data_IF_943112820081
#
_entry.id   IF_943112820081
#
_cell.length_a   1.000
_cell.length_b   1.000
_cell.length_c   1.000
_cell.angle_alpha   90.00
_cell.angle_beta   90.00
_cell.angle_gamma   90.00
#
_symmetry.space_group_name_H-M   'P 1'
#
loop_
_entity.id
_entity.type
_entity.pdbx_description
1 polymer ?
#
# COMPACT_ATOMS: atom_id res chain seq x y z
N UNK A 1 -10.28 -1.88 -2.29
CA UNK A 1 -9.18 -1.49 -2.33
C UNK A 1 -9.00 -0.06 -3.54
N UNK A 2 -9.85 0.66 -3.94
CA UNK A 2 -9.45 1.50 -4.53
C UNK A 2 -9.26 3.08 -3.42
N UNK A 3 -8.36 3.77 -4.31
CA UNK A 3 -8.16 5.33 -3.34
C UNK A 3 -9.50 5.74 -2.83
N UNK A 4 -10.65 6.10 -3.45
CA UNK A 4 -11.51 6.42 -2.63
C UNK A 4 -11.77 5.71 -2.06
N UNK A 5 -11.82 4.80 -1.12
CA UNK A 5 -11.81 4.38 -0.11
C UNK A 5 -10.58 3.54 1.20
N UNK A 6 -9.97 4.15 0.21
CA UNK A 6 -8.55 3.96 1.89
C UNK A 6 -7.54 5.20 1.70
N UNK A 7 -7.54 6.51 0.97
CA UNK A 7 -7.22 6.99 0.49
C UNK A 7 -7.79 8.52 1.91
N UNK A 8 -7.21 8.37 2.89
CA UNK A 8 -7.70 9.07 4.28
C UNK A 8 -6.99 10.00 4.39
N UNK A 9 -7.11 11.01 5.23
CA UNK A 9 -6.24 12.28 5.44
C UNK A 9 -5.69 12.05 6.54
N UNK A 10 -4.26 11.90 6.45
CA UNK A 10 -3.10 12.34 7.82
C UNK A 10 -2.46 13.96 8.56
N UNK A 11 -3.34 13.90 9.57
CA UNK A 11 -2.56 15.41 9.95
C UNK A 11 -1.73 15.02 11.27
N UNK A 12 -0.70 15.62 10.81
CA UNK A 12 0.50 15.41 12.17
C UNK A 12 0.78 17.20 13.04
N UNK A 13 0.64 17.22 14.00
CA UNK A 13 0.76 18.22 14.53
C UNK A 13 1.87 18.27 16.02
N UNK A 14 2.82 18.82 15.44
CA UNK A 14 3.91 18.93 16.46
C UNK A 14 4.90 19.94 16.73
N UNK A 15 4.80 21.29 17.57
CA UNK A 15 5.18 23.03 17.49
C UNK A 15 6.73 22.28 17.23
N UNK A 16 7.48 22.96 16.74
CA UNK A 16 8.53 23.16 16.90
C UNK A 16 9.56 21.70 15.96
N UNK A 17 8.89 21.19 15.89
CA UNK A 17 9.68 20.50 14.49
C UNK A 17 8.91 19.67 13.50
N UNK A 18 7.68 19.72 13.67
CA UNK A 18 6.79 19.33 11.95
C UNK A 18 6.82 21.03 11.29
N UNK A 19 7.13 21.46 10.21
CA UNK A 19 7.13 22.74 9.65
C UNK A 19 5.34 22.56 9.39
N UNK A 20 4.89 23.77 9.78
CA UNK A 20 3.53 24.52 9.71
C UNK A 20 2.88 24.49 8.50
N UNK A 21 1.78 24.20 7.66
CA UNK A 21 1.35 23.86 6.36
C UNK A 21 2.07 22.85 5.24
N UNK A 22 2.99 22.16 6.23
CA UNK A 22 3.75 21.27 5.09
C UNK A 22 3.02 20.26 4.35
N UNK A 23 3.01 19.75 3.44
CA UNK A 23 2.22 18.67 2.79
C UNK A 23 2.97 18.08 1.53
N UNK A 24 3.54 16.68 2.30
CA UNK A 24 4.71 16.01 1.86
C UNK A 24 3.30 14.83 1.16
N UNK A 25 3.90 14.75 -0.36
CA UNK A 25 3.67 13.43 -0.94
C UNK A 25 3.66 12.21 -1.04
N UNK A 26 4.42 11.77 0.21
CA UNK A 26 4.42 10.47 0.43
C UNK A 26 3.32 9.56 1.15
N UNK A 27 3.44 8.54 0.34
CA UNK A 27 2.00 7.60 0.72
C UNK A 27 2.44 6.64 2.49
N UNK A 28 1.58 6.69 3.62
CA UNK A 28 1.72 6.11 4.73
C UNK A 28 0.79 5.42 5.08
N UNK A 29 0.56 4.17 5.81
CA UNK A 29 0.22 3.31 6.03
C UNK A 29 0.37 3.34 7.74
N UNK A 30 -0.95 2.88 8.49
CA UNK A 30 -0.83 2.68 9.89
C UNK A 30 0.50 1.70 10.40
N UNK A 31 0.74 1.05 9.33
CA UNK A 31 1.76 -0.25 9.74
C UNK A 31 3.58 1.01 10.04
N UNK A 32 3.15 2.08 9.48
CA UNK A 32 3.99 2.69 9.32
C UNK A 32 4.31 3.44 10.90
N UNK A 33 3.54 3.77 11.83
CA UNK A 33 3.69 4.45 12.89
C UNK A 33 4.26 3.70 14.12
N UNK A 34 4.44 2.79 14.22
CA UNK A 34 5.31 1.56 15.17
C UNK A 34 6.79 2.03 14.98
N UNK A 35 7.24 1.67 13.23
CA UNK A 35 8.99 2.52 13.50
C UNK A 35 9.05 3.81 13.02
N UNK A 36 8.10 4.50 13.07
CA UNK A 36 8.21 6.55 13.01
C UNK A 36 8.35 6.61 14.44
N UNK A 37 7.67 6.00 15.09
CA UNK A 37 7.45 6.37 16.65
C UNK A 37 8.57 6.28 17.56
N UNK A 38 9.20 5.05 16.67
CA UNK A 38 10.66 4.59 17.84
C UNK A 38 11.61 5.09 16.85
N UNK A 39 12.01 5.53 15.78
CA UNK A 39 12.61 6.22 15.30
C UNK A 39 13.05 8.21 15.81
N UNK A 40 11.68 8.14 16.25
CA UNK A 40 11.60 9.75 16.74
C UNK A 40 11.85 9.76 18.32
N UNK A 41 12.15 8.60 18.66
CA UNK A 41 12.42 8.39 20.08
C UNK A 41 14.01 7.88 20.41
N UNK A 42 14.86 7.55 19.22
CA UNK A 42 16.12 6.93 19.21
C UNK A 42 16.33 5.50 19.74
N UNK A 43 14.72 4.80 19.43
CA UNK A 43 14.67 3.54 19.71
C UNK A 43 14.70 2.53 18.75
N UNK A 44 15.66 2.87 17.32
CA UNK A 44 15.21 2.02 16.13
C UNK A 44 15.71 0.72 16.70
N UNK A 45 16.73 0.08 17.36
CA UNK A 45 17.01 -1.13 17.69
C UNK A 45 15.84 -2.21 17.90
N UNK A 46 14.85 -1.14 18.66
CA UNK A 46 13.76 -1.91 19.11
C UNK A 46 12.57 -2.20 18.30
N UNK A 47 12.94 -1.94 16.96
CA UNK A 47 11.98 -2.35 15.62
C UNK A 47 12.27 -3.85 15.68
N UNK A 48 11.05 -4.77 15.81
CA UNK A 48 11.13 -5.68 15.36
C UNK A 48 11.39 -6.16 13.60
N UNK A 49 12.03 -7.10 13.04
CA UNK A 49 12.77 -7.09 11.76
C UNK A 49 12.00 -8.00 10.80
N UNK A 50 10.96 -7.87 10.76
CA UNK A 50 9.37 -8.74 10.63
C UNK A 50 8.31 -7.88 10.33
N UNK A 51 8.78 -6.66 10.60
CA UNK A 51 7.32 -5.74 10.08
C UNK A 51 7.60 -4.65 9.09
N UNK A 52 6.18 -4.53 8.16
CA UNK A 52 5.92 -4.42 7.25
C UNK A 52 6.10 -2.82 7.00
N UNK A 53 5.89 -2.29 7.96
CA UNK A 53 6.01 -0.80 8.31
C UNK A 53 7.52 0.02 7.95
N UNK A 54 7.69 1.36 7.67
CA UNK A 54 9.05 1.53 7.69
C UNK A 54 9.02 3.21 8.34
N UNK A 55 9.93 3.86 9.15
CA UNK A 55 9.72 5.30 9.17
C UNK A 55 9.50 6.02 8.17
N UNK A 56 8.45 7.08 8.96
CA UNK A 56 7.97 8.41 8.26
C UNK A 56 8.68 9.56 8.83
N UNK A 57 9.29 9.07 9.92
CA UNK A 57 10.03 10.54 10.48
C UNK A 57 10.59 11.31 9.89
N UNK A 58 11.75 10.96 8.78
CA UNK A 58 12.31 11.97 8.02
C UNK A 58 11.34 12.77 7.21
N UNK A 59 9.88 12.08 6.91
CA UNK A 59 8.62 12.80 6.31
C UNK A 59 8.32 14.22 7.02
N UNK A 60 8.28 13.60 8.07
CA UNK A 60 7.34 14.56 9.41
C UNK A 60 8.94 15.82 9.53
N UNK A 61 9.98 15.45 9.61
CA UNK A 61 11.19 16.42 9.95
C UNK A 61 11.54 17.57 8.75
N UNK A 62 10.55 16.86 7.58
CA UNK A 62 11.19 17.80 6.36
C UNK A 62 12.61 17.37 5.97
N UNK A 63 13.02 16.18 6.39
CA UNK A 63 14.40 15.86 5.65
C UNK A 63 13.97 14.95 4.72
N UNK A 64 15.35 14.39 3.47
CA UNK A 64 15.14 13.36 2.66
C UNK A 64 14.05 12.16 3.32
N UNK A 65 13.11 11.40 2.37
CA UNK A 65 12.32 10.12 2.60
C UNK A 65 13.22 9.46 1.69
N UNK A 66 13.59 8.02 1.60
CA UNK A 66 13.92 6.94 1.15
C UNK A 66 12.80 6.61 0.48
N UNK A 67 12.42 6.17 -0.98
CA UNK A 67 11.24 5.80 -1.74
C UNK A 67 10.73 4.56 -0.84
N UNK A 68 9.71 4.29 -0.99
CA UNK A 68 8.72 3.10 -0.44
C UNK A 68 8.88 1.98 -1.91
N UNK A 69 9.47 1.34 -2.24
CA UNK A 69 9.46 0.09 -3.27
C UNK A 69 8.56 0.15 -3.56
N UNK A 70 7.26 -0.81 -2.85
CA UNK A 70 5.96 -0.77 -2.90
C UNK A 70 4.90 -0.67 -1.69
N UNK A 71 4.13 -0.65 -1.94
CA UNK A 71 2.72 -0.89 -0.57
C UNK A 71 2.02 -1.97 -1.15
N UNK A 72 2.21 -3.21 -0.07
CA UNK A 72 0.62 -3.98 -0.16
C UNK A 72 -0.62 -4.07 0.59
N UNK A 73 -1.42 -4.49 0.10
CA UNK A 73 -2.55 -4.57 0.79
C UNK A 73 -3.14 -5.72 0.57
N UNK A 74 -4.23 -6.76 1.49
CA UNK A 74 -5.26 -7.59 1.02
C UNK A 74 -6.20 -7.42 2.63
N UNK A 75 -7.27 -7.80 1.86
CA UNK A 75 -8.37 -7.72 2.09
C UNK A 75 -9.38 -8.49 1.99
N UNK A 76 -10.24 -9.32 3.06
CA UNK A 76 -10.86 -10.34 2.73
C UNK A 76 -12.65 -9.83 2.61
N UNK A 77 -12.71 -8.98 3.20
CA UNK A 77 -14.09 -8.20 2.84
C UNK A 77 -14.15 -7.73 2.06
N UNK A 78 -15.82 -7.39 1.25
CA UNK A 78 -16.36 -7.35 -0.16
C UNK A 78 -15.58 -8.31 -0.87
N UNK A 79 -16.40 -9.33 -0.86
CA UNK A 79 -15.49 -10.29 -1.62
C UNK A 79 -14.23 -10.80 -2.54
N UNK A 80 -13.19 -10.06 -0.99
CA UNK A 80 -11.70 -10.45 -1.29
C UNK A 80 -10.94 -9.24 -2.56
N UNK A 81 -10.34 -8.85 -1.77
CA UNK A 81 -9.35 -7.61 -2.67
C UNK A 81 -7.89 -7.90 -2.45
N UNK A 82 -7.21 -7.86 -3.19
CA UNK A 82 -5.47 -7.37 -2.88
C UNK A 82 -5.33 -5.74 -3.94
N UNK A 83 -4.16 -5.49 -3.24
CA UNK A 83 -3.79 -4.13 -4.13
C UNK A 83 -2.16 -4.09 -3.59
N UNK A 84 -1.60 -3.27 -4.81
CA UNK A 84 -0.21 -3.32 -4.63
C UNK A 84 0.67 -1.96 -5.53
N UNK A 85 0.33 -0.83 -5.01
CA UNK A 85 1.52 0.45 -5.63
C UNK A 85 2.90 0.07 -5.71
N UNK A 86 3.43 0.57 -6.56
CA UNK A 86 4.70 0.49 -6.89
C UNK A 86 5.00 1.94 -7.71
N UNK A 87 5.52 2.81 -7.02
CA UNK A 87 5.85 4.00 -7.91
C UNK A 87 4.30 4.67 -8.38
N UNK A 88 4.21 5.36 -9.60
CA UNK A 88 3.26 5.42 -10.23
C UNK A 88 1.35 4.38 -10.46
N UNK A 89 2.23 3.14 -10.16
CA UNK A 89 1.42 2.12 -10.76
C UNK A 89 1.41 1.79 -9.67
N UNK A 90 -0.38 0.91 -10.22
CA UNK A 90 -1.34 0.83 -9.05
C UNK A 90 -2.26 -0.49 -9.75
N UNK A 91 -1.86 -1.68 -9.12
CA UNK A 91 -2.83 -3.31 -9.26
C UNK A 91 -3.90 -3.25 -8.12
N UNK A 92 -4.76 -3.88 -8.83
CA UNK A 92 -6.13 -4.08 -7.82
C UNK A 92 -6.59 -5.19 -8.24
N UNK A 93 -6.70 -6.40 -7.70
CA UNK A 93 -7.67 -7.68 -7.30
C UNK A 93 -9.38 -7.46 -6.81
N UNK A 94 -9.94 -7.96 -7.90
CA UNK A 94 -11.45 -7.53 -6.83
C UNK A 94 -12.26 -8.94 -6.95
N UNK A 95 -13.00 -8.64 -5.80
CA UNK A 95 -14.11 -9.61 -5.76
C UNK A 95 -13.40 -11.53 -5.74
N UNK A 96 -12.57 -11.30 -4.99
CA UNK A 96 -11.19 -12.90 -5.51
C UNK A 96 -12.08 -14.06 -4.52
N UNK A 97 -12.64 -13.68 -4.09
CA UNK A 97 -13.55 -14.42 -2.81
C UNK A 97 -15.54 -14.67 -3.51
N UNK A 98 -15.68 -14.05 -3.99
CA UNK A 98 -17.03 -13.58 -4.59
C UNK A 98 -17.26 -15.05 -5.59
N UNK A 99 -18.53 -15.74 -4.85
CA UNK A 99 -18.88 -16.73 -6.30
C UNK A 99 -19.23 -16.33 -7.62
N UNK A 100 -18.88 -17.73 -8.27
CA UNK A 100 -19.36 -17.11 -9.80
C UNK A 100 -18.25 -16.23 -10.50
N UNK A 101 -16.89 -15.44 -10.30
CA UNK A 101 -16.05 -14.70 -10.72
C UNK A 101 -15.32 -15.59 -11.22
N UNK A 102 -15.01 -15.19 -12.76
CA UNK A 102 -14.34 -15.79 -13.66
C UNK A 102 -13.59 -15.92 -13.91
N UNK A 103 -12.55 -15.17 -13.55
CA UNK A 103 -11.31 -14.54 -13.18
C UNK A 103 -11.01 -14.12 -11.94
N UNK A 104 -11.16 -14.11 -10.68
CA UNK A 104 -10.85 -14.06 -9.59
C UNK A 104 -9.00 -13.31 -9.37
N UNK A 105 -8.26 -13.72 -9.87
CA UNK A 105 -6.90 -13.35 -9.94
C UNK A 105 -6.66 -11.97 -11.43
N UNK A 106 -7.71 -11.78 -11.88
CA UNK A 106 -7.35 -10.51 -13.03
C UNK A 106 -6.81 -9.18 -11.95
N UNK A 107 -5.89 -8.71 -12.20
CA UNK A 107 -5.80 -7.36 -12.16
C UNK A 107 -5.71 -6.60 -13.30
N UNK A 108 -6.63 -5.50 -12.72
CA UNK A 108 -6.87 -3.90 -12.86
C UNK A 108 -5.72 -3.38 -12.96
N UNK A 109 -4.89 -2.23 -13.82
CA UNK A 109 -3.77 -1.83 -13.77
C UNK A 109 -4.28 -0.05 -13.36
N UNK A 110 -3.67 0.67 -12.69
CA UNK A 110 -4.32 1.89 -13.14
C UNK A 110 -2.54 2.89 -12.78
N UNK A 111 -2.95 3.93 -13.47
CA UNK A 111 -1.73 5.31 -13.13
C UNK A 111 -1.65 6.18 -12.46
N UNK A 112 -1.59 6.02 -10.91
CA UNK A 112 -2.23 6.93 -10.02
C UNK A 112 -1.55 8.47 -10.78
N UNK A 113 -0.61 8.75 -10.78
CA UNK A 113 -0.33 10.06 -11.60
C UNK A 113 -0.96 10.61 -12.32
N UNK A 114 -1.65 10.27 -12.85
CA UNK A 114 -2.69 10.27 -14.20
C UNK A 114 -3.68 10.14 -14.38
N UNK A 115 -4.18 9.42 -13.41
CA UNK A 115 -6.08 8.38 -13.11
C UNK A 115 -5.77 8.56 -11.71
N UNK A 116 -5.71 9.25 -10.86
CA UNK A 116 -6.34 9.20 -9.44
C UNK A 116 -7.33 8.50 -9.07
N UNK A 117 -8.52 8.77 -9.96
CA UNK A 117 -9.76 7.99 -9.60
C UNK A 117 -9.63 6.28 -10.43
N UNK A 118 -8.87 6.06 -10.91
CA UNK A 118 -8.96 4.83 -10.70
C UNK A 118 -10.48 4.16 -12.57
N UNK A 119 -10.16 5.05 -13.12
CA UNK A 119 -11.66 5.34 -14.21
C UNK A 119 -10.52 4.17 -15.49
N UNK A 120 -9.91 3.78 -15.81
CA UNK A 120 -9.28 3.85 -16.96
C UNK A 120 -8.20 2.23 -16.46
N UNK A 121 -8.50 1.23 -16.56
CA UNK A 121 -7.70 -0.02 -16.77
C UNK A 121 -7.09 0.09 -17.57
N UNK A 122 -5.67 0.15 -17.70
CA UNK A 122 -4.67 -0.16 -18.83
C UNK A 122 -3.78 -1.36 -18.44
N UNK A 123 -4.11 -2.10 -17.92
CA UNK A 123 -3.69 -3.58 -17.94
C UNK A 123 -3.11 -4.35 -19.22
N UNK A 124 -3.85 -3.90 -20.29
CA UNK A 124 -3.87 -4.26 -21.54
C UNK A 124 -2.37 -3.81 -22.23
N UNK A 125 -2.29 -2.27 -21.98
CA UNK A 125 -1.50 -1.95 -22.71
C UNK A 125 0.12 -1.98 -21.99
N UNK A 126 0.08 -2.33 -20.59
CA UNK A 126 1.12 -2.63 -19.73
C UNK A 126 1.34 -4.06 -19.11
N UNK A 127 1.30 -5.09 -20.11
CA UNK A 127 1.60 -6.52 -19.57
C UNK A 127 2.98 -6.51 -18.77
N UNK A 128 3.70 -5.89 -19.02
CA UNK A 128 5.25 -6.06 -18.24
C UNK A 128 4.80 -5.73 -17.02
N UNK A 129 3.93 -4.32 -16.56
CA UNK A 129 4.05 -3.90 -15.01
C UNK A 129 2.97 -4.96 -14.65
N UNK A 130 1.99 -5.14 -15.21
CA UNK A 130 0.98 -6.03 -14.63
C UNK A 130 2.11 -7.26 -14.07
N UNK A 131 2.52 -8.27 -14.79
CA UNK A 131 3.21 -9.18 -14.57
C UNK A 131 4.27 -9.10 -13.52
N UNK A 132 4.84 -7.52 -13.04
CA UNK A 132 5.87 -7.04 -11.87
C UNK A 132 5.00 -7.15 -10.60
N UNK A 133 3.75 -6.54 -11.24
CA UNK A 133 2.87 -6.28 -9.62
C UNK A 133 2.23 -8.08 -9.03
N UNK A 134 1.81 -9.16 -10.56
CA UNK A 134 1.75 -10.07 -10.09
C UNK A 134 2.49 -11.02 -8.93
N UNK A 135 3.97 -10.36 -9.08
CA UNK A 135 4.79 -11.44 -8.86
C UNK A 135 4.84 -10.76 -7.13
N UNK A 136 5.05 -8.92 -7.04
CA UNK A 136 4.78 -8.75 -6.02
C UNK A 136 3.95 -9.04 -4.86
N UNK A 137 2.56 -9.64 -5.83
CA UNK A 137 1.35 -9.94 -4.69
C UNK A 137 1.65 -11.67 -4.29
N UNK A 138 2.05 -12.11 -5.15
CA UNK A 138 2.30 -13.47 -4.63
C UNK A 138 3.72 -13.74 -3.53
N UNK A 139 4.02 -12.56 -3.47
CA UNK A 139 5.73 -12.54 -2.70
C UNK A 139 5.22 -12.05 -1.53
N UNK A 140 4.21 -11.05 -1.08
CA UNK A 140 3.68 -10.38 -0.28
C UNK A 140 2.21 -11.45 0.70
N UNK A 141 1.87 -12.28 -0.05
CA UNK A 141 0.82 -12.80 0.44
C UNK A 141 1.42 -13.63 1.88
N UNK A 142 0.58 -13.59 2.41
CA UNK A 142 1.26 -14.79 3.61
C UNK A 142 -0.09 -15.47 4.04
N UNK A 143 -0.33 -16.70 3.83
CA UNK A 143 -1.51 -17.91 4.29
C UNK A 143 -1.93 -17.41 5.71
N UNK A 144 -3.14 -17.23 6.18
CA UNK A 144 -3.65 -17.25 7.21
C UNK A 144 -4.82 -18.15 7.68
N UNK A 145 -4.61 -18.97 8.67
CA UNK A 145 -6.04 -19.37 9.40
C UNK A 145 -6.95 -19.16 9.22
N UNK A 146 -6.87 -17.60 10.00
CA UNK A 146 -8.34 -16.85 10.64
C UNK A 146 -9.12 -16.25 9.63
N UNK A 147 -7.63 -15.51 8.56
CA UNK A 147 -8.80 -15.16 7.12
C UNK A 147 -7.93 -15.72 5.89
N UNK A 148 -8.84 -16.87 5.64
CA UNK A 148 -8.29 -17.54 4.99
C UNK A 148 -8.40 -16.32 3.24
N UNK A 149 -7.15 -16.50 2.03
CA UNK A 149 -7.81 -16.10 0.98
C UNK A 149 -7.71 -17.27 -0.11
N UNK A 150 -8.42 -18.46 0.29
CA UNK A 150 -8.67 -19.38 -1.36
C UNK A 150 -7.95 -19.18 -2.46
N UNK A 151 -8.49 -18.43 -2.59
CA UNK A 151 -8.17 -18.01 -4.27
C UNK A 151 -6.24 -18.13 -4.37
N UNK A 152 -5.64 -17.36 -3.61
CA UNK A 152 -3.81 -17.49 -3.33
C UNK A 152 -3.15 -18.38 -2.25
N UNK A 153 -4.13 -18.65 -1.23
CA UNK A 153 -3.47 -19.64 -0.15
C UNK A 153 -3.16 -20.98 -0.70
#
# INVERSE_FOLDING_TARGET
LYEGGIRVPLIVKWPGQVKPGSVPGFSTGFEDWIPTLLDLIEAEETIPADIDGISIAPTLLGKHQHARPFLYREFTGYGGQQAVWMGDWKGVRQRMLRKGTKNPLKIELYNLKTDIGEQNDVAAEHPEVVEKLRKLMAQQHVPSKDFPFKPID
#
